data_IF_944359122868
#
_entry.id   IF_944359122868
#
_cell.length_a   1.000
_cell.length_b   1.000
_cell.length_c   1.000
_cell.angle_alpha   90.00
_cell.angle_beta   90.00
_cell.angle_gamma   90.00
#
_symmetry.space_group_name_H-M   'P 1'
#
loop_
_entity.id
_entity.type
_entity.pdbx_description
1 polymer ?
#
# COMPACT_ATOMS: atom_id res chain seq x y z
N UNK A 1 10.69 18.22 25.51
CA UNK A 1 11.09 16.59 25.08
C UNK A 1 10.05 16.62 23.75
N UNK A 2 10.69 15.46 23.19
CA UNK A 2 10.13 15.06 22.11
C UNK A 2 8.49 14.74 22.20
N UNK A 3 7.27 14.87 22.05
CA UNK A 3 6.40 14.03 22.34
C UNK A 3 6.00 13.25 20.52
N UNK A 4 5.84 12.00 20.95
CA UNK A 4 5.73 11.09 19.57
C UNK A 4 4.57 10.49 20.14
N UNK A 5 3.47 10.44 19.29
CA UNK A 5 1.91 9.76 19.67
C UNK A 5 0.96 9.44 18.23
N UNK A 6 0.75 8.17 18.19
CA UNK A 6 -0.31 7.53 17.01
C UNK A 6 -2.04 7.29 17.64
N UNK A 7 -2.57 7.76 16.63
CA UNK A 7 -4.02 7.65 16.89
C UNK A 7 -4.44 7.05 16.15
N UNK A 8 -5.97 6.56 16.42
CA UNK A 8 -6.51 5.62 15.23
C UNK A 8 -7.94 6.29 15.67
N UNK A 9 -8.87 6.81 14.84
CA UNK A 9 -9.87 7.81 14.44
C UNK A 9 -11.03 7.06 13.00
N UNK A 10 -12.44 7.17 13.49
CA UNK A 10 -13.19 6.83 12.45
C UNK A 10 -13.55 8.55 11.19
N UNK A 11 -12.87 7.75 10.22
CA UNK A 11 -13.24 8.61 8.85
C UNK A 11 -14.38 8.90 8.44
N UNK A 12 -14.58 9.62 7.22
CA UNK A 12 -15.12 9.82 6.14
C UNK A 12 -15.34 8.26 5.68
N UNK A 13 -16.86 7.96 5.45
CA UNK A 13 -17.31 6.90 4.21
C UNK A 13 -17.19 7.80 2.39
N UNK A 14 -17.18 7.04 1.85
CA UNK A 14 -17.33 7.09 0.23
C UNK A 14 -18.59 7.87 -0.19
N UNK A 15 -18.54 8.90 0.12
CA UNK A 15 -19.96 9.61 -0.32
C UNK A 15 -20.15 8.75 -1.99
N UNK A 16 -19.39 9.12 -2.74
CA UNK A 16 -19.33 9.10 -4.20
C UNK A 16 -19.88 7.76 -4.93
N UNK A 17 -19.48 6.13 -3.78
CA UNK A 17 -19.63 5.26 -4.31
C UNK A 17 -20.80 4.70 -3.08
N UNK A 18 -21.32 4.99 -2.51
CA UNK A 18 -21.72 4.97 -1.28
C UNK A 18 -21.40 3.50 -0.36
N UNK A 19 -20.55 3.69 -0.22
CA UNK A 19 -19.28 2.71 0.63
C UNK A 19 -18.85 2.87 2.05
N UNK A 20 -18.98 2.48 2.65
CA UNK A 20 -18.96 2.37 4.55
C UNK A 20 -17.46 2.16 4.39
N UNK A 21 -16.82 2.95 5.09
CA UNK A 21 -15.45 2.55 5.27
C UNK A 21 -14.86 1.68 6.35
N UNK A 22 -14.33 0.44 6.19
CA UNK A 22 -14.14 -0.45 7.21
C UNK A 22 -13.23 -0.22 8.07
N UNK A 23 -11.82 0.42 7.46
CA UNK A 23 -10.61 0.27 8.54
C UNK A 23 -11.00 1.97 9.21
N UNK A 24 -10.12 2.27 10.30
CA UNK A 24 -9.78 3.16 10.96
C UNK A 24 -8.56 4.03 10.56
N UNK A 25 -8.62 5.70 10.25
CA UNK A 25 -7.60 6.21 9.95
C UNK A 25 -6.26 6.47 11.37
N UNK A 26 -5.29 6.08 10.70
CA UNK A 26 -4.39 6.16 11.57
C UNK A 26 -3.28 7.61 11.13
N UNK A 27 -3.32 8.37 12.22
CA UNK A 27 -2.60 9.13 12.02
C UNK A 27 -1.31 9.78 13.37
N UNK A 28 -0.29 10.15 13.05
CA UNK A 28 0.81 10.07 14.41
C UNK A 28 1.21 11.63 14.08
N UNK A 29 1.59 12.24 15.24
CA UNK A 29 1.91 13.38 15.89
C UNK A 29 3.64 13.69 16.51
N UNK A 30 4.21 14.84 15.91
CA UNK A 30 5.41 15.02 16.58
C UNK A 30 5.74 16.43 17.47
N UNK A 31 5.44 16.90 18.49
CA UNK A 31 5.74 17.98 18.81
C UNK A 31 7.08 18.20 19.89
N UNK A 32 7.23 19.43 20.21
CA UNK A 32 8.35 19.68 21.77
C UNK A 32 7.55 20.33 22.40
N UNK A 33 7.00 19.26 23.51
CA UNK A 33 6.54 20.29 24.77
C UNK A 33 6.92 21.17 25.39
N UNK A 34 8.35 21.47 25.25
CA UNK A 34 8.81 22.86 25.61
C UNK A 34 8.87 24.28 24.96
N UNK A 35 8.27 23.69 23.65
CA UNK A 35 8.30 24.91 22.59
C UNK A 35 6.78 25.21 22.81
N UNK A 36 6.26 26.51 22.94
CA UNK A 36 5.36 26.79 22.46
C UNK A 36 5.31 26.75 20.68
N UNK A 37 3.89 25.63 20.56
CA UNK A 37 3.54 25.73 19.28
C UNK A 37 2.97 26.99 18.41
N UNK A 38 3.66 27.12 17.10
CA UNK A 38 3.26 28.22 15.94
C UNK A 38 2.22 27.80 15.04
N UNK A 39 2.35 26.55 14.86
CA UNK A 39 1.95 26.30 13.42
C UNK A 39 1.71 24.42 13.42
N UNK A 40 0.98 23.86 12.62
CA UNK A 40 0.45 22.72 12.74
C UNK A 40 0.84 22.77 10.92
N UNK A 41 1.67 20.94 11.16
CA UNK A 41 2.37 20.91 9.59
C UNK A 41 2.17 19.73 9.13
N UNK A 42 0.96 19.60 8.24
CA UNK A 42 0.78 18.14 7.57
C UNK A 42 1.84 17.66 6.26
N UNK A 43 2.52 16.82 6.84
CA UNK A 43 3.50 16.10 5.89
C UNK A 43 3.00 14.91 5.24
N UNK A 44 2.48 15.16 3.86
CA UNK A 44 1.97 14.48 2.72
C UNK A 44 3.41 13.87 2.30
N UNK A 45 3.00 12.36 2.21
CA UNK A 45 4.11 11.48 1.91
C UNK A 45 3.61 11.68 0.25
N UNK A 46 5.29 11.06 -0.68
CA UNK A 46 5.03 10.98 -2.29
C UNK A 46 4.80 9.75 -2.54
N UNK A 47 5.02 9.05 -3.86
CA UNK A 47 5.02 7.94 -3.94
C UNK A 47 6.13 7.26 -4.28
N UNK A 48 5.85 6.43 -2.67
CA UNK A 48 6.64 5.21 -1.72
C UNK A 48 7.00 5.42 -0.61
N UNK A 49 6.07 5.96 -0.17
CA UNK A 49 6.26 6.57 1.35
C UNK A 49 5.30 5.21 2.54
N UNK A 50 4.70 4.82 1.85
CA UNK A 50 4.41 3.47 2.09
C UNK A 50 5.25 2.58 2.22
N UNK A 51 6.14 1.87 1.55
CA UNK A 51 7.53 1.38 1.73
C UNK A 51 8.08 1.02 2.70
N UNK A 52 8.47 1.94 3.09
CA UNK A 52 9.00 2.37 4.68
C UNK A 52 8.58 3.41 5.06
N UNK A 53 7.99 3.61 6.32
CA UNK A 53 7.53 4.78 7.03
C UNK A 53 8.55 5.13 8.07
N UNK A 54 10.25 4.57 8.07
CA UNK A 54 10.31 5.15 9.01
C UNK A 54 11.48 6.59 8.25
N UNK A 55 11.24 6.60 7.31
CA UNK A 55 11.86 8.06 6.46
C UNK A 55 10.76 8.93 6.69
N UNK A 56 9.58 8.85 7.22
CA UNK A 56 8.42 9.72 7.20
C UNK A 56 8.22 9.80 8.87
N UNK A 57 8.53 9.18 9.62
CA UNK A 57 8.84 9.17 11.09
C UNK A 57 9.60 10.10 11.68
N UNK A 58 10.68 9.80 10.87
CA UNK A 58 11.76 10.52 11.39
C UNK A 58 11.73 11.97 10.49
N UNK A 59 11.49 12.11 9.47
CA UNK A 59 11.44 13.60 9.03
C UNK A 59 10.35 14.51 9.88
N UNK A 60 8.51 13.69 10.06
CA UNK A 60 7.80 13.95 11.14
C UNK A 60 8.78 14.79 12.61
N UNK A 61 9.61 13.92 13.22
CA UNK A 61 10.27 13.94 14.49
C UNK A 61 11.26 15.01 14.16
N UNK A 62 11.77 14.97 13.43
CA UNK A 62 13.14 16.11 12.99
C UNK A 62 12.17 17.61 12.96
N UNK A 63 11.02 17.55 12.01
CA UNK A 63 10.63 18.74 12.23
C UNK A 63 10.11 19.59 12.94
N UNK A 64 9.73 18.43 14.13
CA UNK A 64 9.43 18.61 15.51
C UNK A 64 10.17 19.65 16.88
N UNK A 65 11.42 18.48 16.52
CA UNK A 65 12.41 18.71 16.94
C UNK A 65 13.06 20.06 16.85
N UNK A 66 13.23 20.63 15.75
CA UNK A 66 13.42 21.95 15.17
C UNK A 66 12.69 22.97 14.99
N UNK A 67 11.51 22.85 15.13
CA UNK A 67 10.44 23.98 14.64
C UNK A 67 9.79 24.09 15.42
N UNK A 68 8.96 25.45 15.92
CA UNK A 68 7.63 25.46 17.19
C UNK A 68 6.62 24.66 16.74
N UNK A 69 6.35 23.47 15.99
CA UNK A 69 4.89 22.83 14.98
C UNK A 69 4.89 21.56 15.86
N UNK A 70 3.47 21.41 15.40
CA UNK A 70 2.99 20.43 15.51
C UNK A 70 2.85 19.51 14.56
N UNK A 71 3.85 18.38 13.76
CA UNK A 71 4.09 17.96 12.75
C UNK A 71 3.22 16.58 12.72
N UNK A 72 2.33 16.00 11.71
CA UNK A 72 1.70 15.64 11.72
C UNK A 72 1.79 14.27 10.36
N UNK A 73 1.66 13.11 10.50
CA UNK A 73 1.47 12.23 9.30
C UNK A 73 0.06 11.25 9.46
N UNK A 74 -0.74 11.85 8.20
CA UNK A 74 -2.23 10.85 7.99
C UNK A 74 -1.52 9.63 6.95
N UNK A 75 -1.88 8.16 7.66
CA UNK A 75 -1.90 7.48 7.21
C UNK A 75 -3.51 6.88 6.49
N UNK A 76 -3.10 8.07 5.38
CA UNK A 76 -5.14 8.13 4.31
C UNK A 76 -5.27 7.00 3.49
N UNK A 77 -6.61 7.03 3.38
CA UNK A 77 -7.07 6.07 2.81
C UNK A 77 -6.51 5.47 1.20
N UNK A 78 -5.76 4.19 1.47
CA UNK A 78 -5.39 3.80 0.45
C UNK A 78 -3.86 4.25 0.12
N UNK A 79 -3.09 4.44 1.31
CA UNK A 79 -2.09 5.22 1.51
C UNK A 79 -1.05 3.47 1.42
N UNK A 80 -1.17 2.81 2.25
CA UNK A 80 -0.73 1.10 2.13
C UNK A 80 -0.98 0.27 0.75
N UNK A 81 -0.73 0.95 -0.16
CA UNK A 81 -0.66 0.08 -1.70
C UNK A 81 0.45 -0.02 -2.39
N UNK A 82 1.69 -0.11 -1.42
CA UNK A 82 3.03 -0.68 -1.73
C UNK A 82 3.56 -1.50 -0.91
N UNK A 83 4.44 -2.72 -1.46
CA UNK A 83 4.88 -3.29 -0.64
C UNK A 83 5.56 -2.80 0.37
N UNK A 84 5.42 -3.57 1.23
CA UNK A 84 6.14 -2.79 2.90
C UNK A 84 7.00 -3.97 3.16
N UNK A 85 8.46 -4.27 2.99
CA UNK A 85 9.23 -5.33 3.73
C UNK A 85 9.22 -4.74 5.10
N UNK A 86 9.35 -3.92 5.46
CA UNK A 86 9.54 -3.96 7.28
C UNK A 86 8.72 -4.16 7.97
N UNK A 87 7.28 -3.61 7.56
CA UNK A 87 6.24 -3.43 8.40
C UNK A 87 4.84 -4.46 8.01
N UNK A 88 4.09 -5.07 7.65
CA UNK A 88 3.33 -6.45 7.21
C UNK A 88 1.81 -6.08 7.03
N UNK A 89 1.67 -5.30 8.20
CA UNK A 89 0.23 -4.53 8.37
C UNK A 89 0.32 -3.42 7.14
N UNK A 90 1.06 -2.55 7.26
CA UNK A 90 1.46 -1.63 5.61
C UNK A 90 1.29 -2.05 4.54
N UNK A 91 1.94 -3.57 4.42
CA UNK A 91 2.53 -3.75 3.05
C UNK A 91 0.90 -4.01 1.98
N UNK A 92 1.18 -3.92 0.70
CA UNK A 92 0.10 -4.79 -0.25
C UNK A 92 0.03 -5.71 0.01
N UNK A 93 -0.91 -6.60 -0.63
CA UNK A 93 -0.96 -8.08 -0.75
C UNK A 93 -1.20 -8.22 -2.47
N UNK A 94 -0.61 -9.42 -3.03
CA UNK A 94 -1.07 -10.12 -3.87
C UNK A 94 -2.36 -11.12 -3.81
N UNK A 95 -3.10 -10.64 -4.97
CA UNK A 95 -4.75 -11.25 -5.09
C UNK A 95 -4.81 -11.35 -6.63
N UNK A 96 -5.61 -12.36 -6.97
CA UNK A 96 -5.68 -13.44 -8.05
C UNK A 96 -6.83 -12.97 -8.43
N UNK A 97 -7.82 -12.32 -9.17
CA UNK A 97 -8.93 -11.88 -9.96
C UNK A 97 -9.16 -12.30 -10.92
N UNK A 98 -10.61 -12.19 -11.66
CA UNK A 98 -11.23 -13.12 -12.84
C UNK A 98 -9.96 -13.06 -13.72
N UNK A 99 -9.46 -11.68 -14.65
CA UNK A 99 -8.74 -11.44 -15.25
C UNK A 99 -7.27 -12.08 -15.35
N UNK A 100 -7.02 -11.96 -13.96
CA UNK A 100 -5.39 -12.97 -13.27
C UNK A 100 -5.70 -14.85 -14.31
N UNK A 101 -6.68 -14.98 -13.47
CA UNK A 101 -6.92 -16.52 -13.61
C UNK A 101 -7.27 -16.84 -15.11
N UNK A 102 -8.16 -15.63 -16.05
CA UNK A 102 -8.23 -15.78 -17.12
C UNK A 102 -6.80 -15.75 -18.25
N UNK A 103 -5.46 -14.93 -18.08
CA UNK A 103 -4.54 -14.91 -18.33
C UNK A 103 -3.51 -16.37 -17.97
N UNK A 104 -3.56 -16.13 -16.64
CA UNK A 104 -3.15 -17.55 -15.81
C UNK A 104 -3.33 -19.33 -17.16
N UNK A 105 -4.83 -19.30 -16.89
CA UNK A 105 -5.59 -20.20 -17.91
C UNK A 105 -4.82 -20.45 -19.41
N UNK A 106 -4.98 -19.35 -20.05
CA UNK A 106 -4.50 -19.57 -21.26
C UNK A 106 -2.82 -19.77 -21.62
N UNK A 107 -1.69 -19.06 -20.48
CA UNK A 107 -0.55 -19.69 -20.65
C UNK A 107 -0.34 -20.75 -20.51
N UNK A 108 -1.36 -21.44 -19.47
CA UNK A 108 -1.26 -23.07 -19.33
C UNK A 108 -1.53 -23.76 -20.22
N UNK A 109 -2.47 -23.22 -20.93
CA UNK A 109 -3.11 -23.94 -22.40
C UNK A 109 -1.70 -23.37 -23.55
N UNK A 110 -1.39 -22.72 -24.06
CA UNK A 110 0.20 -22.60 -24.38
C UNK A 110 1.04 -23.55 -24.23
N UNK A 111 1.49 -23.36 -23.31
CA UNK A 111 2.55 -24.20 -22.57
C UNK A 111 2.63 -25.95 -22.07
N UNK A 112 0.76 -26.27 -22.91
CA UNK A 112 0.45 -27.45 -22.16
C UNK A 112 0.20 -27.90 -20.90
N UNK A 113 0.51 -27.43 -20.13
CA UNK A 113 0.66 -27.41 -18.50
C UNK A 113 -1.04 -27.72 -18.44
N UNK A 114 -1.31 -28.73 -17.62
CA UNK A 114 -2.81 -29.04 -17.58
C UNK A 114 -3.08 -27.60 -16.26
N UNK A 115 -3.66 -27.11 -16.09
CA UNK A 115 -5.03 -26.53 -14.48
C UNK A 115 -5.55 -27.57 -14.43
N UNK A 116 -5.15 -27.59 -12.76
CA UNK A 116 -5.79 -28.40 -11.55
C UNK A 116 -6.47 -27.40 -10.61
N UNK A 117 -7.58 -27.02 -10.11
CA UNK A 117 -8.41 -26.53 -9.25
C UNK A 117 -8.04 -26.02 -8.02
N UNK A 118 -7.44 -27.13 -7.80
CA UNK A 118 -7.23 -27.83 -6.43
C UNK A 118 -6.01 -26.70 -5.85
N UNK A 119 -5.08 -26.14 -7.24
CA UNK A 119 -3.71 -25.65 -7.27
C UNK A 119 -4.22 -24.12 -6.39
N UNK A 120 -2.96 -23.75 -5.77
CA UNK A 120 -2.71 -22.00 -5.64
C UNK A 120 -2.32 -21.37 -6.95
N UNK A 121 -2.88 -20.74 -7.59
CA UNK A 121 -2.05 -19.85 -8.74
C UNK A 121 -0.64 -19.55 -8.61
N UNK A 122 -0.51 -19.35 -7.57
CA UNK A 122 1.63 -19.28 -7.58
C UNK A 122 2.07 -20.58 -7.63
N UNK A 123 1.59 -21.82 -7.72
CA UNK A 123 1.84 -23.19 -7.67
C UNK A 123 2.45 -23.14 -9.08
N UNK A 124 1.46 -22.60 -10.36
CA UNK A 124 1.99 -22.81 -11.49
C UNK A 124 3.11 -21.46 -11.94
N UNK A 125 3.89 -20.67 -11.25
CA UNK A 125 4.75 -20.01 -11.37
C UNK A 125 5.94 -20.82 -11.81
N UNK A 126 6.71 -22.11 -10.49
CA UNK A 126 7.69 -22.71 -10.49
C UNK A 126 7.37 -23.64 -11.87
N UNK A 127 6.18 -23.90 -12.29
CA UNK A 127 5.52 -24.87 -13.27
C UNK A 127 6.36 -23.90 -14.92
N UNK A 128 6.04 -23.24 -14.94
CA UNK A 128 5.97 -21.92 -16.10
C UNK A 128 7.98 -21.50 -16.26
N UNK A 129 8.27 -21.66 -14.45
CA UNK A 129 9.93 -20.84 -14.74
C UNK A 129 10.55 -22.38 -15.22
N UNK A 130 10.13 -23.27 -15.07
CA UNK A 130 10.75 -24.80 -15.10
C UNK A 130 10.84 -25.05 -16.88
N UNK A 131 9.34 -24.45 -17.44
CA UNK A 131 9.34 -24.62 -18.74
C UNK A 131 10.12 -23.86 -19.49
N UNK A 132 10.38 -22.18 -18.89
CA UNK A 132 10.62 -21.65 -19.67
C UNK A 132 12.20 -21.95 -19.91
N UNK A 133 13.01 -22.07 -19.07
CA UNK A 133 14.87 -22.45 -18.61
C UNK A 133 14.44 -23.81 -19.62
N UNK A 134 13.59 -24.62 -19.59
CA UNK A 134 14.20 -26.36 -20.69
C UNK A 134 14.26 -25.62 -21.68
N UNK A 135 13.00 -25.29 -22.61
CA UNK A 135 12.81 -24.43 -23.76
C UNK A 135 13.90 -23.33 -24.04
N UNK A 136 14.31 -22.42 -23.43
CA UNK A 136 15.64 -22.12 -23.36
C UNK A 136 16.98 -23.19 -23.99
N UNK A 137 17.14 -23.97 -23.06
CA UNK A 137 17.99 -24.38 -22.95
C UNK A 137 18.21 -25.45 -24.45
N UNK A 138 16.91 -26.13 -24.91
CA UNK A 138 16.76 -26.59 -25.66
C UNK A 138 16.30 -25.42 -27.25
N UNK A 139 16.94 -24.28 -26.56
CA UNK A 139 17.20 -23.85 -28.06
C UNK A 139 16.01 -23.17 -29.10
N UNK A 140 14.48 -23.43 -28.43
CA UNK A 140 13.20 -23.63 -28.77
C UNK A 140 12.90 -22.08 -28.61
N UNK A 141 12.76 -21.75 -27.90
CA UNK A 141 12.82 -20.12 -27.51
C UNK A 141 13.86 -19.40 -27.26
N UNK A 142 13.77 -18.41 -27.54
CA UNK A 142 14.94 -16.77 -27.34
C UNK A 142 15.73 -16.63 -25.61
N UNK A 143 16.83 -16.58 -25.42
CA UNK A 143 17.24 -16.72 -24.52
C UNK A 143 17.24 -15.50 -23.23
N UNK A 144 16.32 -14.47 -23.90
CA UNK A 144 15.87 -12.94 -23.58
C UNK A 144 14.14 -13.05 -23.35
N UNK A 145 13.59 -14.01 -23.96
CA UNK A 145 12.10 -14.81 -23.86
C UNK A 145 12.01 -14.15 -22.56
N UNK A 146 10.75 -13.62 -22.63
CA UNK A 146 9.74 -13.14 -20.85
C UNK A 146 8.67 -13.83 -20.85
N UNK A 147 7.75 -14.42 -20.76
CA UNK A 147 6.59 -14.91 -20.64
C UNK A 147 5.20 -13.82 -20.44
N UNK A 148 5.03 -13.39 -21.21
CA UNK A 148 3.88 -12.05 -21.37
C UNK A 148 2.34 -12.50 -20.86
N UNK A 149 1.71 -11.59 -20.25
CA UNK A 149 0.22 -11.95 -19.86
C UNK A 149 -0.01 -12.62 -18.71
N UNK A 150 1.67 -12.91 -17.66
CA UNK A 150 1.26 -13.50 -16.37
C UNK A 150 0.64 -12.03 -15.49
N UNK A 151 -0.05 -11.92 -14.76
CA UNK A 151 -0.36 -11.03 -13.77
C UNK A 151 -1.07 -11.19 -12.47
N UNK A 152 -1.25 -10.23 -11.80
CA UNK A 152 -1.36 -10.24 -10.40
C UNK A 152 -2.52 -8.92 -10.22
N UNK A 153 -2.98 -9.17 -9.18
CA UNK A 153 -3.92 -7.33 -8.93
C UNK A 153 -3.09 -7.91 -7.09
N UNK A 154 -2.32 -6.06 -7.10
CA UNK A 154 -2.26 -5.39 -6.20
C UNK A 154 -3.27 -5.07 -5.61
N UNK A 155 -3.47 -5.16 -3.69
CA UNK A 155 -4.61 -4.83 -3.22
C UNK A 155 -3.71 -4.15 -1.96
N UNK A 156 -3.78 -2.88 -1.42
CA UNK A 156 -3.98 -2.23 -0.54
C UNK A 156 -4.16 -2.51 0.56
N UNK A 157 -3.20 -2.47 1.45
CA UNK A 157 -3.84 -3.04 3.48
C UNK A 157 -5.47 -2.54 3.63
N UNK A 158 -6.06 -2.96 4.69
CA UNK A 158 -6.80 -2.38 5.15
C UNK A 158 -8.40 -2.73 4.37
N UNK A 159 -7.99 -3.31 3.36
CA UNK A 159 -9.27 -3.53 2.53
C UNK A 159 -9.59 -2.27 1.91
N UNK A 160 -9.06 -0.92 1.18
CA UNK A 160 -9.17 0.07 0.51
C UNK A 160 -8.57 -0.34 -0.82
N UNK A 161 -9.15 0.88 -1.62
CA UNK A 161 -8.92 0.40 -2.68
C UNK A 161 -8.82 2.40 -2.95
N UNK A 162 -8.63 2.92 -4.79
CA UNK A 162 -7.73 3.91 -4.90
C UNK A 162 -9.44 4.80 -5.55
N UNK A 163 -9.28 5.95 -4.70
CA UNK A 163 -10.57 6.62 -4.93
C UNK A 163 -10.09 7.72 -5.39
N UNK A 164 -8.88 8.60 -6.32
CA UNK A 164 -8.58 9.09 -6.66
C UNK A 164 -8.17 10.87 -6.25
N UNK A 165 -8.35 10.41 -4.91
CA UNK A 165 -7.12 11.60 -3.82
C UNK A 165 -8.72 11.97 -3.04
N UNK A 166 -9.97 11.43 -3.11
CA UNK A 166 -10.92 12.18 -2.24
C UNK A 166 -11.26 12.24 -0.80
N UNK A 167 -11.09 10.90 -0.92
CA UNK A 167 -10.55 10.20 0.41
C UNK A 167 -9.30 10.67 1.43
N UNK A 168 -8.95 10.36 0.76
CA UNK A 168 -7.17 10.87 0.78
C UNK A 168 -7.67 12.27 1.78
N UNK A 169 -7.89 13.21 0.71
CA UNK A 169 -7.68 14.49 1.19
C UNK A 169 -8.57 14.75 2.63
N UNK A 170 -9.82 14.07 2.73
CA UNK A 170 -10.70 14.31 3.71
C UNK A 170 -10.35 13.64 4.68
N UNK A 171 -9.45 12.59 4.54
CA UNK A 171 -9.13 12.40 6.04
C UNK A 171 -7.68 13.33 6.76
N UNK A 172 -7.18 14.10 5.85
CA UNK A 172 -6.06 14.87 6.73
C UNK A 172 -7.24 16.36 7.17
N UNK A 173 -8.39 16.67 6.37
CA UNK A 173 -9.65 17.57 7.35
C UNK A 173 -9.88 16.63 8.36
N UNK A 174 -10.37 15.82 8.06
CA UNK A 174 -10.84 14.52 9.32
C UNK A 174 -9.87 14.54 11.14
N UNK A 175 -8.49 14.49 10.34
CA UNK A 175 -7.44 14.82 11.46
C UNK A 175 -7.31 15.44 12.53
N UNK A 176 -7.34 16.63 11.66
CA UNK A 176 -7.69 18.38 11.60
C UNK A 176 -8.27 18.35 12.81
N UNK A 177 -10.00 17.84 12.05
CA UNK A 177 -11.17 17.99 13.36
C UNK A 177 -11.22 17.21 14.60
N UNK A 178 -10.12 16.16 14.53
CA UNK A 178 -10.09 15.23 16.04
C UNK A 178 -9.05 16.35 16.91
N UNK A 179 -8.25 16.88 15.92
CA UNK A 179 -7.22 17.82 16.94
C UNK A 179 -7.77 18.65 17.17
N UNK A 180 -8.84 19.52 17.15
CA UNK A 180 -9.66 20.97 17.44
C UNK A 180 -10.15 20.28 18.63
N UNK A 181 -10.64 19.04 19.09
CA UNK A 181 -11.60 18.43 19.89
C UNK A 181 -10.74 18.30 21.29
N UNK A 182 -9.40 17.86 21.37
CA UNK A 182 -8.16 17.85 22.09
C UNK A 182 -7.77 19.12 22.54
#
# INVERSE_FOLDING_TARGET
MLVDKSYLIKSCDDVELGIKRKSKLEYRISYDETKKLEAIVFIIGGFGSSTNLSFMDFTRQNLAQNFPVLAINVLYHCFCNRFNQGEEKYSAKLAYYEADMLNLKKILMETKIPYQSHLEPYHYHNLLNQWIKHHKEQGQIPQDMKMQGLSYTIVPANDEYQNYGIMPALDHIFVLKDLYKK
#
